data_IF_992118195355
#
_entry.id   IF_992118195355
#
_cell.length_a   1.000
_cell.length_b   1.000
_cell.length_c   1.000
_cell.angle_alpha   90.00
_cell.angle_beta   90.00
_cell.angle_gamma   90.00
#
_symmetry.space_group_name_H-M   'P 1'
#
loop_
_entity.id
_entity.type
_entity.pdbx_description
1 polymer ?
#
# COMPACT_ATOMS: atom_id res chain seq x y z
N UNK A 1 16.21 -69.74 21.83
CA UNK A 1 14.95 -69.91 22.13
C UNK A 1 14.75 -69.65 23.79
N UNK A 2 14.52 -68.45 23.71
CA UNK A 2 12.81 -68.06 23.08
C UNK A 2 11.72 -69.15 24.18
N UNK A 3 11.04 -68.92 25.35
CA UNK A 3 9.73 -68.58 25.04
C UNK A 3 9.21 -68.66 26.44
N UNK A 4 8.56 -67.44 27.09
CA UNK A 4 7.16 -67.83 26.97
C UNK A 4 6.42 -67.95 29.00
N UNK A 5 5.59 -67.45 29.27
CA UNK A 5 4.62 -66.88 29.26
C UNK A 5 3.47 -66.48 30.37
N UNK A 6 3.03 -64.95 30.08
CA UNK A 6 1.75 -64.83 31.09
C UNK A 6 2.20 -64.41 32.78
N UNK A 7 1.13 -63.93 33.43
CA UNK A 7 -0.23 -62.95 32.93
C UNK A 7 -0.64 -61.95 33.79
N UNK A 8 -0.72 -60.96 33.77
CA UNK A 8 -1.99 -59.65 34.91
C UNK A 8 -1.44 -59.28 35.85
N UNK A 9 -1.32 -58.21 36.60
CA UNK A 9 -2.06 -56.95 36.70
C UNK A 9 -1.60 -56.11 37.30
N UNK A 10 -1.55 -55.01 36.87
CA UNK A 10 -2.52 -53.78 37.02
C UNK A 10 -2.05 -52.40 36.28
N UNK A 11 -2.59 -51.85 34.68
CA UNK A 11 -2.48 -50.76 34.16
C UNK A 11 -3.08 -49.73 35.43
N UNK A 12 -2.06 -48.86 35.80
CA UNK A 12 -2.46 -47.38 36.75
C UNK A 12 -2.69 -46.81 34.99
N UNK A 13 -4.32 -46.21 34.86
CA UNK A 13 -4.73 -45.72 34.04
C UNK A 13 -4.03 -44.11 34.59
N UNK A 14 -3.15 -43.56 34.16
CA UNK A 14 -2.76 -42.19 34.30
C UNK A 14 -3.02 -41.98 32.90
N UNK A 15 -4.19 -41.91 32.57
CA UNK A 15 -4.68 -40.88 31.49
C UNK A 15 -5.11 -39.35 31.68
N UNK A 16 -3.87 -38.94 31.34
CA UNK A 16 -3.99 -36.82 31.12
C UNK A 16 -5.51 -37.09 30.58
N UNK A 17 -6.42 -36.12 31.82
CA UNK A 17 -7.47 -36.09 31.34
C UNK A 17 -7.34 -34.60 30.48
N UNK A 18 -7.91 -34.49 29.46
CA UNK A 18 -7.75 -33.40 28.17
C UNK A 18 -8.34 -32.44 28.67
N UNK A 19 -7.85 -31.46 29.71
CA UNK A 19 -8.89 -30.41 30.10
C UNK A 19 -8.20 -29.40 28.03
N UNK A 20 -8.91 -29.45 27.67
CA UNK A 20 -9.39 -28.16 26.75
C UNK A 20 -8.67 -26.74 27.04
N UNK A 21 -7.66 -26.48 26.92
CA UNK A 21 -7.65 -25.22 27.56
C UNK A 21 -8.52 -24.32 26.32
N UNK A 22 -9.74 -23.76 26.89
CA UNK A 22 -10.04 -22.79 26.26
C UNK A 22 -9.34 -21.81 25.80
N UNK A 23 -8.75 -21.01 25.11
CA UNK A 23 -7.86 -20.01 24.71
C UNK A 23 -8.82 -18.76 25.47
N UNK A 24 -8.63 -18.40 26.43
CA UNK A 24 -9.59 -16.93 26.91
C UNK A 24 -8.81 -15.77 25.96
N UNK A 25 -9.79 -15.72 25.21
CA UNK A 25 -9.32 -14.15 23.99
C UNK A 25 -9.74 -12.88 25.10
N UNK A 26 -8.75 -12.51 24.85
CA UNK A 26 -7.88 -11.27 25.40
C UNK A 26 -9.00 -10.12 25.15
N UNK A 27 -9.70 -9.60 25.96
CA UNK A 27 -10.82 -8.22 25.52
C UNK A 27 -9.70 -7.11 24.33
N UNK A 28 -10.76 -7.67 22.94
CA UNK A 28 -10.61 -6.58 22.12
C UNK A 28 -11.28 -5.24 22.49
N UNK A 29 -10.30 -4.63 22.87
CA UNK A 29 -10.57 -2.95 23.25
C UNK A 29 -10.81 -2.73 22.05
N UNK A 30 -12.01 -2.26 22.30
CA UNK A 30 -12.92 -1.68 21.05
C UNK A 30 -12.43 -0.42 20.84
N UNK A 31 -11.74 0.05 20.01
CA UNK A 31 -11.65 1.37 19.53
C UNK A 31 -13.06 1.51 19.03
N UNK A 32 -13.61 3.08 19.62
CA UNK A 32 -15.08 3.54 18.93
C UNK A 32 -14.73 3.65 17.87
N UNK A 33 -16.02 2.52 17.52
CA UNK A 33 -15.80 2.51 15.77
C UNK A 33 -16.09 4.23 15.15
N UNK A 34 -15.59 5.06 14.61
CA UNK A 34 -16.19 6.50 13.84
C UNK A 34 -17.64 6.30 13.42
N UNK A 35 -18.30 7.82 14.37
CA UNK A 35 -19.64 7.14 14.27
C UNK A 35 -20.32 7.51 12.47
N UNK A 36 -21.17 6.14 12.16
CA UNK A 36 -21.78 5.93 10.91
C UNK A 36 -22.61 7.34 10.46
N UNK A 37 -21.94 8.10 9.55
CA UNK A 37 -22.68 9.20 9.09
C UNK A 37 -24.62 9.19 8.96
N UNK A 38 -25.27 9.85 8.83
CA UNK A 38 -27.14 9.63 9.11
C UNK A 38 -27.12 9.58 7.51
N UNK A 39 -28.50 8.50 7.12
CA UNK A 39 -28.72 7.96 5.79
C UNK A 39 -28.71 9.02 4.78
N UNK A 40 -29.47 10.45 5.41
CA UNK A 40 -29.82 11.51 4.39
C UNK A 40 -28.88 13.19 4.34
N UNK A 41 -28.05 12.51 4.48
CA UNK A 41 -26.94 14.01 4.28
C UNK A 41 -25.79 13.45 2.53
N UNK A 42 -25.62 13.61 1.69
CA UNK A 42 -24.92 13.44 0.61
C UNK A 42 -23.71 12.99 1.52
N UNK A 43 -22.60 11.82 1.72
CA UNK A 43 -21.86 12.28 2.14
C UNK A 43 -20.47 12.21 0.88
N UNK A 44 -20.43 13.03 0.26
CA UNK A 44 -19.80 13.86 -0.59
C UNK A 44 -19.35 15.04 -0.15
N UNK A 45 -18.28 15.08 0.79
CA UNK A 45 -17.48 16.23 0.19
C UNK A 45 -17.07 15.84 -0.42
N UNK A 46 -16.14 16.85 -1.83
CA UNK A 46 -15.27 16.57 -2.78
C UNK A 46 -13.86 16.65 -2.13
N UNK A 47 -13.67 15.43 -1.71
CA UNK A 47 -12.42 15.17 -1.43
C UNK A 47 -10.99 15.75 -2.64
N UNK A 48 -10.20 16.33 -2.27
CA UNK A 48 -9.16 16.50 -3.00
C UNK A 48 -8.44 15.54 -2.56
N UNK A 49 -7.97 15.23 -3.68
CA UNK A 49 -6.25 13.99 -3.54
C UNK A 49 -5.45 15.02 -4.52
N UNK A 50 -3.58 14.60 -3.48
CA UNK A 50 -2.37 15.30 -4.09
C UNK A 50 -1.53 14.06 -4.41
N UNK A 51 -1.03 14.53 -5.50
CA UNK A 51 -0.03 13.56 -5.87
C UNK A 51 1.48 14.13 -5.74
N UNK A 52 2.42 13.38 -5.32
CA UNK A 52 3.54 14.31 -5.88
C UNK A 52 4.77 13.43 -5.96
N UNK A 53 5.86 13.56 -6.72
CA UNK A 53 7.05 12.77 -7.27
C UNK A 53 8.09 13.32 -7.21
N UNK A 54 9.05 12.81 -6.10
CA UNK A 54 9.64 13.28 -5.95
C UNK A 54 11.79 12.38 -6.37
N UNK A 55 12.86 13.67 -6.46
CA UNK A 55 13.69 12.79 -7.13
C UNK A 55 14.45 12.88 -6.17
N UNK A 56 14.26 11.66 -5.72
CA UNK A 56 15.72 11.39 -4.89
C UNK A 56 16.83 10.58 -5.34
N UNK A 57 17.21 10.91 -6.88
CA UNK A 57 18.39 10.94 -7.27
C UNK A 57 19.38 11.74 -6.92
N UNK A 58 20.78 11.17 -6.48
CA UNK A 58 21.80 12.09 -5.87
C UNK A 58 22.08 13.50 -7.01
N UNK A 59 22.43 13.00 -8.44
CA UNK A 59 23.60 13.63 -9.36
C UNK A 59 22.14 13.65 -10.43
N UNK A 60 21.23 13.57 -11.05
CA UNK A 60 20.63 12.99 -12.25
C UNK A 60 19.08 14.15 -11.88
N UNK A 61 18.80 14.39 -13.48
CA UNK A 61 17.60 15.27 -13.45
C UNK A 61 16.70 14.02 -13.99
N UNK A 62 15.06 14.07 -13.58
CA UNK A 62 14.39 13.30 -13.47
C UNK A 62 13.28 14.09 -14.54
N UNK A 63 13.29 13.28 -15.46
CA UNK A 63 11.70 13.51 -16.58
C UNK A 63 10.63 12.57 -16.09
N UNK A 64 9.42 13.40 -15.73
CA UNK A 64 8.48 13.38 -15.22
C UNK A 64 7.01 13.39 -15.91
N UNK A 65 6.51 12.14 -16.61
CA UNK A 65 5.77 12.47 -17.35
C UNK A 65 4.60 11.67 -17.04
N UNK A 66 3.18 12.48 -16.92
CA UNK A 66 2.04 12.01 -15.76
C UNK A 66 0.99 12.66 -16.61
N UNK A 67 0.29 11.49 -17.03
CA UNK A 67 -1.34 12.13 -17.55
C UNK A 67 -2.30 11.13 -17.17
N UNK A 68 -3.52 11.45 -17.38
CA UNK A 68 -4.55 10.64 -16.72
C UNK A 68 -5.60 10.61 -18.61
N UNK A 69 -6.56 10.08 -18.19
CA UNK A 69 -7.60 10.28 -19.56
C UNK A 69 -8.20 11.57 -19.92
N UNK A 70 -8.08 12.51 -18.77
CA UNK A 70 -8.83 13.58 -19.16
C UNK A 70 -7.70 15.00 -19.23
N UNK A 71 -6.60 14.57 -18.49
CA UNK A 71 -5.61 15.57 -18.19
C UNK A 71 -3.61 15.37 -18.81
N UNK A 72 -3.52 15.94 -19.54
CA UNK A 72 -2.18 15.62 -19.80
C UNK A 72 -1.38 16.86 -18.87
N UNK A 73 -0.41 16.10 -17.79
CA UNK A 73 0.35 17.22 -16.67
C UNK A 73 1.44 17.78 -17.68
N UNK A 74 1.96 17.05 -18.54
CA UNK A 74 3.08 17.40 -19.50
C UNK A 74 4.16 16.37 -19.36
N UNK A 75 5.64 17.05 -19.02
CA UNK A 75 6.98 16.90 -19.15
C UNK A 75 7.38 17.84 -18.04
N UNK A 76 7.90 17.21 -16.76
CA UNK A 76 8.61 18.04 -15.92
C UNK A 76 10.13 17.46 -15.78
N UNK A 77 10.78 18.08 -15.88
CA UNK A 77 12.34 18.17 -15.64
C UNK A 77 12.68 18.87 -14.46
N UNK A 78 13.19 17.88 -13.16
CA UNK A 78 13.01 17.91 -12.01
C UNK A 78 14.79 17.34 -11.75
N UNK A 79 15.27 18.63 -10.70
CA UNK A 79 16.91 18.47 -10.35
C UNK A 79 17.02 17.50 -9.14
N UNK A 80 18.03 17.34 -8.70
CA UNK A 80 17.99 16.51 -7.75
C UNK A 80 17.15 17.17 -6.29
N UNK A 81 16.62 16.70 -5.48
CA UNK A 81 15.44 16.95 -4.30
C UNK A 81 14.22 17.59 -5.11
N UNK A 82 14.23 18.09 -6.03
CA UNK A 82 12.93 18.92 -6.93
C UNK A 82 11.68 17.62 -6.76
N UNK A 83 10.55 18.28 -6.90
CA UNK A 83 9.39 17.52 -7.16
C UNK A 83 8.44 18.26 -7.69
N UNK A 84 7.66 16.98 -8.43
CA UNK A 84 6.22 17.79 -9.39
C UNK A 84 5.01 17.60 -8.59
N UNK A 85 4.32 18.33 -8.07
CA UNK A 85 2.89 18.29 -7.57
C UNK A 85 1.42 18.28 -8.41
N UNK A 86 0.97 17.49 -7.85
CA UNK A 86 -0.81 18.37 -8.72
C UNK A 86 -1.71 17.46 -7.88
N UNK A 87 -3.29 18.19 -7.80
CA UNK A 87 -4.16 18.03 -6.61
C UNK A 87 -5.60 18.14 -7.78
N UNK A 88 -6.09 17.61 -7.26
CA UNK A 88 -7.48 17.18 -8.15
C UNK A 88 -8.69 16.43 -7.38
N UNK A 89 -9.56 16.74 -8.15
CA UNK A 89 -10.82 16.30 -7.29
C UNK A 89 -11.60 14.90 -7.32
N UNK A 90 -11.70 14.12 -6.94
CA UNK A 90 -12.12 12.89 -7.00
C UNK A 90 -13.65 13.05 -7.43
N UNK A 91 -14.08 12.46 -8.32
CA UNK A 91 -15.43 12.72 -8.84
C UNK A 91 -15.69 10.82 -9.28
N UNK A 92 -17.15 10.92 -8.15
CA UNK A 92 -17.78 9.88 -7.73
C UNK A 92 -18.23 8.56 -9.10
N UNK A 93 -18.38 10.18 -10.39
CA UNK A 93 -18.96 9.21 -11.74
C UNK A 93 -17.32 9.40 -12.41
N UNK A 94 -16.52 9.51 -12.25
CA UNK A 94 -14.86 9.11 -12.84
C UNK A 94 -14.02 8.55 -12.29
N UNK A 95 -13.83 7.61 -12.97
CA UNK A 95 -12.39 6.78 -12.36
C UNK A 95 -11.41 7.84 -12.73
N UNK A 96 -10.92 8.49 -12.50
CA UNK A 96 -9.51 9.14 -12.55
C UNK A 96 -8.61 8.56 -11.88
N UNK A 97 -8.03 8.10 -12.81
CA UNK A 97 -6.84 7.34 -12.72
C UNK A 97 -4.89 8.16 -13.20
N UNK A 98 -4.45 8.09 -12.40
CA UNK A 98 -2.76 9.05 -13.16
C UNK A 98 -1.77 8.00 -13.73
N UNK A 99 -1.23 8.04 -14.97
CA UNK A 99 -0.65 7.10 -15.31
C UNK A 99 0.82 8.07 -15.35
N UNK A 100 2.33 7.21 -14.75
CA UNK A 100 3.31 8.04 -14.92
C UNK A 100 4.59 7.73 -15.52
N UNK A 101 5.57 8.33 -16.37
CA UNK A 101 6.47 7.65 -16.61
C UNK A 101 7.46 8.42 -16.07
N UNK A 102 8.59 8.13 -15.56
CA UNK A 102 9.69 8.71 -14.72
C UNK A 102 10.79 7.80 -15.57
N UNK A 103 11.76 8.84 -16.00
CA UNK A 103 12.72 8.68 -16.71
C UNK A 103 14.09 9.34 -16.38
N UNK A 104 15.39 8.71 -16.49
CA UNK A 104 16.54 9.73 -15.93
C UNK A 104 17.81 8.55 -16.70
N UNK A 105 18.62 9.61 -17.20
CA UNK A 105 19.61 9.09 -18.16
C UNK A 105 20.12 7.59 -19.00
N UNK A 106 19.57 6.54 -17.97
CA UNK A 106 20.06 4.86 -18.74
C UNK A 106 19.06 3.89 -18.29
N UNK A 107 17.55 4.88 -17.40
CA UNK A 107 16.55 4.07 -17.06
C UNK A 107 15.22 4.91 -16.61
N UNK A 108 14.03 4.32 -16.85
CA UNK A 108 12.68 4.19 -16.79
C UNK A 108 12.05 3.58 -16.19
N UNK A 109 11.01 3.99 -15.24
CA UNK A 109 9.67 2.93 -15.03
C UNK A 109 8.13 3.85 -15.27
N UNK A 110 7.08 3.02 -15.80
CA UNK A 110 6.18 3.48 -16.02
C UNK A 110 5.17 2.58 -14.76
N UNK A 111 3.96 3.36 -14.22
CA UNK A 111 3.38 2.99 -13.19
C UNK A 111 1.85 3.72 -13.11
N UNK A 112 0.95 3.21 -12.25
CA UNK A 112 -0.04 4.18 -11.91
C UNK A 112 0.13 5.09 -10.81
N UNK A 113 0.36 6.48 -10.89
CA UNK A 113 0.52 7.29 -9.80
C UNK A 113 -0.73 7.57 -8.87
N UNK A 114 -1.63 7.05 -9.42
CA UNK A 114 -3.06 7.49 -8.79
C UNK A 114 -4.15 6.19 -9.76
N UNK A 115 -4.83 5.58 -8.29
CA UNK A 115 -5.57 4.44 -8.82
C UNK A 115 -7.07 5.30 -8.01
N UNK A 116 -8.42 5.55 -8.74
CA UNK A 116 -9.64 5.54 -7.56
C UNK A 116 -9.85 4.57 -7.44
N UNK A 117 -9.44 3.72 -7.36
CA UNK A 117 -9.90 1.85 -6.60
C UNK A 117 -9.68 2.12 -5.37
N UNK A 118 -10.58 1.75 -4.40
CA UNK A 118 -10.72 2.00 -3.08
C UNK A 118 -9.77 1.33 -2.15
N UNK A 119 -9.28 -0.11 -3.00
CA UNK A 119 -8.30 -0.12 -1.84
C UNK A 119 -6.61 0.50 -2.04
N UNK A 120 -6.44 1.32 -3.45
CA UNK A 120 -5.67 2.14 -3.54
C UNK A 120 -5.11 3.36 -2.85
N UNK A 121 -7.00 3.83 -2.87
CA UNK A 121 -6.67 4.86 -2.12
C UNK A 121 -6.45 4.92 -0.57
N UNK A 122 -6.88 3.19 0.27
CA UNK A 122 -6.95 3.36 1.32
C UNK A 122 -5.60 2.85 1.97
N UNK A 123 -4.76 1.69 1.03
CA UNK A 123 -3.50 1.28 1.44
C UNK A 123 -2.53 2.04 0.69
N UNK A 124 -2.77 2.74 0.15
CA UNK A 124 -1.51 3.33 -0.92
C UNK A 124 -1.46 4.97 -0.38
N UNK A 125 -2.40 5.44 -0.72
CA UNK A 125 -2.69 6.89 -0.51
C UNK A 125 -4.08 7.64 0.28
N UNK A 126 -3.59 6.67 1.61
CA UNK A 126 -4.83 6.57 2.29
C UNK A 126 -5.04 7.96 3.70
N UNK A 127 -3.86 9.26 3.37
CA UNK A 127 -4.50 10.53 4.18
C UNK A 127 -4.49 10.93 2.36
N UNK A 128 -5.11 10.85 1.28
CA UNK A 128 -5.17 11.86 0.23
C UNK A 128 -4.38 11.82 -0.58
N UNK A 129 -3.14 11.72 0.02
CA UNK A 129 -1.74 11.88 -0.86
C UNK A 129 -0.73 10.91 -1.07
N UNK A 130 -0.45 11.03 -2.13
CA UNK A 130 0.13 9.65 -2.66
C UNK A 130 1.94 10.67 -2.91
N UNK A 131 2.61 10.33 -2.55
CA UNK A 131 4.22 10.58 -1.94
C UNK A 131 5.50 9.95 -2.76
N UNK A 132 5.53 9.47 -4.09
CA UNK A 132 6.12 8.92 -4.71
C UNK A 132 7.98 9.48 -4.99
N UNK A 133 8.65 8.56 -4.62
CA UNK A 133 10.25 9.25 -4.31
C UNK A 133 11.03 7.92 -5.18
N UNK A 134 11.56 8.61 -6.59
CA UNK A 134 12.54 8.38 -7.59
C UNK A 134 13.98 8.00 -6.78
N UNK A 135 14.24 7.15 -6.78
CA UNK A 135 15.57 6.82 -5.71
C UNK A 135 16.87 6.10 -7.11
N UNK A 136 17.94 5.98 -6.70
CA UNK A 136 18.68 5.41 -7.20
C UNK A 136 18.70 3.88 -7.64
N UNK A 137 17.81 2.77 -7.32
CA UNK A 137 17.51 1.44 -7.30
C UNK A 137 16.14 1.26 -7.46
N UNK A 138 15.24 2.50 -7.60
CA UNK A 138 13.50 2.25 -7.97
C UNK A 138 12.64 3.26 -7.65
N UNK A 139 11.73 2.99 -8.01
CA UNK A 139 10.58 3.94 -7.21
C UNK A 139 9.64 3.66 -5.96
N UNK A 140 9.68 4.32 -5.38
CA UNK A 140 9.04 3.75 -3.84
C UNK A 140 7.78 4.43 -3.54
N UNK A 141 6.31 3.85 -3.02
CA UNK A 141 5.50 4.68 -2.38
C UNK A 141 5.75 4.22 -0.53
N UNK A 142 5.70 5.17 -0.03
CA UNK A 142 4.70 5.01 1.37
C UNK A 142 3.29 5.67 1.25
N UNK A 143 2.91 4.80 2.27
CA UNK A 143 1.48 5.16 2.91
C UNK A 143 1.34 5.87 4.23
N UNK A 144 0.18 6.68 4.19
CA UNK A 144 0.29 7.32 5.71
C UNK A 144 0.60 7.04 6.85
N UNK A 145 0.75 5.87 7.06
CA UNK A 145 1.55 5.34 8.51
C UNK A 145 3.12 4.75 7.96
N UNK A 146 3.87 5.52 6.82
CA UNK A 146 5.00 5.32 6.94
C UNK A 146 5.49 3.92 6.79
N UNK A 147 4.51 2.80 5.57
CA UNK A 147 4.56 1.52 5.46
C UNK A 147 5.10 1.45 4.18
N UNK A 148 6.16 1.10 3.37
CA UNK A 148 6.48 0.86 2.13
C UNK A 148 4.96 0.11 1.51
N UNK A 149 4.37 0.46 0.80
CA UNK A 149 3.15 -0.21 -0.54
C UNK A 149 3.24 -0.56 -1.80
N UNK A 150 4.68 0.47 -2.11
CA UNK A 150 4.96 -0.11 -3.39
C UNK A 150 6.62 0.39 -3.76
N UNK A 151 6.74 -0.81 -4.38
CA UNK A 151 8.26 -0.79 -4.97
C UNK A 151 8.43 -1.76 -6.06
N UNK A 152 9.11 -0.50 -7.30
CA UNK A 152 10.12 -1.44 -8.14
C UNK A 152 10.98 -0.67 -8.69
N UNK A 153 12.04 -1.74 -9.34
CA UNK A 153 13.08 -1.47 -9.89
C UNK A 153 13.10 -0.86 -11.19
N UNK A 154 14.06 -0.24 -11.74
CA UNK A 154 13.96 0.58 -12.61
C UNK A 154 14.40 -0.38 -14.19
N UNK A 155 13.67 -0.08 -15.13
CA UNK A 155 14.12 -0.57 -16.17
C UNK A 155 15.15 -0.19 -17.23
N UNK A 156 16.29 -0.59 -17.82
CA UNK A 156 16.99 -0.01 -18.01
C UNK A 156 16.80 0.22 -19.81
N UNK A 157 17.44 1.36 -20.13
CA UNK A 157 16.99 1.72 -21.36
C UNK A 157 18.18 0.70 -22.00
N UNK A 158 18.00 0.35 -23.02
CA UNK A 158 18.87 -0.80 -23.90
C UNK A 158 19.83 0.49 -24.57
#
# INVERSE_FOLDING_TARGET
MALRLTLLLVILILTPLRTSMAKKKSPKNRVPKPDLPLPNNPLVSFEGFRVEIHNELLTYILDSSCYSKDDDLGLHRLYPNEQQNWSFKGNWIATTDFHCKLEWEIAYLEFDSFKSDPDFVTNYCGNRTCIWSARQDGVYLNNAVGQQVFYDYWEMLK
#
